data_IF_222023214614
#
_entry.id   IF_222023214614
#
_cell.length_a   1.000
_cell.length_b   1.000
_cell.length_c   1.000
_cell.angle_alpha   90.00
_cell.angle_beta   90.00
_cell.angle_gamma   90.00
#
_symmetry.space_group_name_H-M   'P 1'
#
loop_
_entity.id
_entity.type
_entity.pdbx_description
1 polymer ?
#
# COMPACT_ATOMS: atom_id res chain seq x y z
N UNK A 1 0.60 -10.63 -1.11
CA UNK A 1 0.22 -10.13 0.39
C UNK A 1 -0.64 -11.38 0.11
N UNK A 2 -0.78 -11.46 1.25
CA UNK A 2 -1.75 -12.01 2.26
C UNK A 2 -3.06 -11.74 2.83
N UNK A 3 -4.32 -12.24 3.30
CA UNK A 3 -5.52 -10.98 3.51
C UNK A 3 -6.27 -12.08 4.34
N UNK A 4 -6.96 -12.10 5.71
CA UNK A 4 -7.75 -12.67 6.29
C UNK A 4 -9.32 -13.13 5.79
N UNK A 5 -9.80 -14.13 5.60
CA UNK A 5 -10.91 -14.04 4.71
C UNK A 5 -11.87 -14.03 5.35
N UNK A 6 -12.33 -13.74 6.89
CA UNK A 6 -13.00 -13.13 8.01
C UNK A 6 -13.24 -11.75 8.05
N UNK A 7 -11.85 -11.36 8.83
CA UNK A 7 -11.44 -10.00 8.96
C UNK A 7 -11.38 -8.64 8.24
N UNK A 8 -10.69 -9.19 7.05
CA UNK A 8 -10.05 -8.41 6.08
C UNK A 8 -8.06 -7.96 6.54
N UNK A 9 -7.95 -8.43 7.73
CA UNK A 9 -6.50 -7.82 7.94
C UNK A 9 -5.62 -8.55 6.98
N UNK A 10 -4.94 -7.73 6.59
CA UNK A 10 -3.80 -7.83 5.59
C UNK A 10 -2.24 -7.58 6.38
N UNK A 11 -1.61 -8.94 5.23
CA UNK A 11 -0.23 -9.60 5.96
C UNK A 11 1.09 -9.26 4.46
N UNK A 12 2.51 -9.30 4.99
CA UNK A 12 3.06 -9.44 3.91
C UNK A 12 4.36 -10.42 4.45
N UNK A 13 4.55 -11.45 3.59
CA UNK A 13 5.20 -12.49 3.88
C UNK A 13 6.77 -11.92 4.32
N UNK A 14 6.86 -10.97 4.43
CA UNK A 14 8.58 -10.32 4.14
C UNK A 14 8.74 -9.27 5.39
N UNK A 15 7.43 -8.26 5.50
CA UNK A 15 7.20 -7.76 6.25
C UNK A 15 6.54 -7.48 7.05
N UNK A 16 5.55 -7.99 7.46
CA UNK A 16 4.50 -8.27 8.45
C UNK A 16 3.80 -9.38 8.46
N UNK A 17 4.60 -10.63 8.61
CA UNK A 17 4.13 -11.77 8.71
C UNK A 17 3.45 -12.25 9.99
N UNK A 18 2.42 -12.93 9.60
CA UNK A 18 1.65 -13.52 10.56
C UNK A 18 2.39 -14.48 11.30
N UNK A 19 2.09 -14.45 12.93
CA UNK A 19 2.77 -15.68 13.99
C UNK A 19 2.51 -16.95 13.48
N UNK A 20 1.29 -17.77 13.25
CA UNK A 20 1.69 -18.97 12.69
C UNK A 20 0.98 -18.88 10.98
N UNK A 21 1.63 -19.66 10.61
CA UNK A 21 1.44 -19.70 9.19
C UNK A 21 0.12 -20.09 8.82
N UNK A 22 -0.46 -19.62 7.75
CA UNK A 22 -2.36 -19.75 7.20
C UNK A 22 -3.37 -18.94 8.46
N UNK A 23 -2.59 -18.86 9.49
CA UNK A 23 -3.64 -18.02 10.44
C UNK A 23 -3.93 -17.22 10.70
N UNK A 24 -5.27 -16.17 10.91
CA UNK A 24 -5.14 -14.86 10.83
C UNK A 24 -4.75 -14.79 12.96
N UNK A 25 -3.64 -13.81 12.98
CA UNK A 25 -3.62 -13.69 14.48
C UNK A 25 -4.65 -12.82 15.49
N UNK A 26 -5.71 -12.38 14.90
CA UNK A 26 -6.79 -11.93 15.52
C UNK A 26 -8.03 -12.79 15.42
N UNK A 27 -8.40 -13.29 14.41
CA UNK A 27 -9.60 -14.18 14.20
C UNK A 27 -9.12 -15.76 13.71
N UNK A 28 -7.84 -16.05 14.19
CA UNK A 28 -7.93 -17.10 13.75
C UNK A 28 -8.40 -17.80 12.24
N UNK A 29 -9.00 -17.35 11.50
CA UNK A 29 -9.09 -17.85 9.80
C UNK A 29 -8.06 -17.66 9.22
N UNK A 30 -8.65 -18.41 8.05
CA UNK A 30 -7.52 -18.61 6.93
C UNK A 30 -7.27 -17.40 6.74
N UNK A 31 -6.21 -17.52 6.37
CA UNK A 31 -5.30 -16.07 5.07
C UNK A 31 -5.05 -16.48 3.85
N UNK A 32 -6.00 -15.72 3.09
CA UNK A 32 -5.80 -16.22 1.18
C UNK A 32 -5.03 -14.91 0.89
N UNK A 33 -4.54 -15.68 -0.52
CA UNK A 33 -3.86 -14.58 -1.53
C UNK A 33 -4.66 -14.31 -2.60
N UNK A 34 -5.15 -13.37 -3.22
CA UNK A 34 -5.96 -12.65 -3.90
C UNK A 34 -5.78 -13.41 -5.59
N UNK A 35 -6.35 -13.94 -6.14
CA UNK A 35 -6.08 -14.38 -7.45
C UNK A 35 -5.44 -13.83 -8.65
N UNK A 36 -5.03 -12.47 -8.20
CA UNK A 36 -4.27 -11.36 -9.13
C UNK A 36 -3.46 -10.86 -8.28
N UNK A 37 -2.74 -11.73 -7.32
CA UNK A 37 -1.76 -11.52 -6.97
C UNK A 37 -0.33 -11.79 -7.34
N UNK A 38 -0.26 -11.93 -8.57
CA UNK A 38 0.92 -12.44 -9.35
C UNK A 38 1.58 -11.44 -10.50
N UNK A 39 2.91 -11.75 -10.55
CA UNK A 39 3.77 -11.30 -11.70
C UNK A 39 3.14 -11.14 -12.68
N UNK A 40 2.04 -11.27 -14.13
CA UNK A 40 1.37 -10.97 -14.90
C UNK A 40 0.79 -9.69 -14.95
N UNK A 41 -0.21 -10.26 -13.82
CA UNK A 41 -0.96 -9.17 -13.11
C UNK A 41 -0.42 -7.62 -12.88
N UNK A 42 1.02 -8.24 -12.25
CA UNK A 42 1.94 -6.73 -11.47
C UNK A 42 2.04 -5.95 -12.42
N UNK A 43 3.07 -6.66 -13.75
CA UNK A 43 3.15 -6.34 -14.89
C UNK A 43 2.48 -5.26 -15.31
N UNK A 44 1.11 -5.76 -15.92
CA UNK A 44 -0.28 -5.49 -16.59
C UNK A 44 -0.69 -3.95 -15.93
N UNK A 45 -0.51 -3.99 -14.60
CA UNK A 45 -0.90 -2.94 -13.45
C UNK A 45 -0.04 -2.12 -13.27
N UNK A 46 1.23 -2.30 -12.95
CA UNK A 46 2.18 -1.31 -13.15
C UNK A 46 2.76 -0.43 -14.61
N UNK A 47 2.52 -0.79 -15.45
CA UNK A 47 2.35 -0.57 -16.71
C UNK A 47 1.34 0.79 -16.88
N UNK A 48 -0.21 0.11 -16.65
CA UNK A 48 -1.29 0.87 -16.53
C UNK A 48 -0.96 2.34 -16.27
N UNK A 49 -0.60 1.66 -14.40
CA UNK A 49 -0.58 3.00 -13.38
C UNK A 49 0.69 3.93 -14.31
N UNK A 50 1.70 3.61 -14.31
CA UNK A 50 2.62 4.77 -15.31
C UNK A 50 1.90 5.29 -16.54
N UNK A 51 0.86 4.73 -17.21
CA UNK A 51 0.45 5.55 -18.45
C UNK A 51 -0.38 6.46 -18.02
N UNK A 52 -1.64 6.23 -17.05
CA UNK A 52 -2.68 7.00 -16.69
C UNK A 52 -1.75 7.78 -14.93
N UNK A 53 -1.70 7.43 -14.53
CA UNK A 53 -1.49 8.23 -12.99
C UNK A 53 -0.21 9.39 -13.29
N UNK A 54 0.67 9.15 -14.14
CA UNK A 54 1.64 10.19 -14.26
C UNK A 54 1.06 11.73 -15.03
N UNK A 55 0.34 11.29 -15.74
CA UNK A 55 -0.60 12.80 -16.54
C UNK A 55 -1.11 13.51 -15.14
N UNK A 56 -2.09 12.86 -14.04
CA UNK A 56 -2.56 13.27 -13.40
C UNK A 56 -1.64 13.82 -11.83
N UNK A 57 -0.21 13.40 -11.98
CA UNK A 57 0.47 13.79 -10.90
C UNK A 57 1.36 14.89 -12.00
N UNK A 58 1.64 15.11 -12.92
CA UNK A 58 2.18 15.81 -13.75
C UNK A 58 1.37 17.34 -13.74
N UNK A 59 -0.30 17.15 -13.80
CA UNK A 59 -0.88 18.12 -13.59
C UNK A 59 -1.41 19.07 -12.12
N UNK A 60 -0.88 18.14 -11.14
CA UNK A 60 -1.04 18.54 -9.89
C UNK A 60 0.08 19.15 -9.62
N UNK A 61 1.13 18.86 -9.72
CA UNK A 61 2.56 19.01 -10.12
C UNK A 61 2.67 20.71 -10.12
N UNK A 62 2.13 20.71 -11.64
CA UNK A 62 2.27 22.10 -12.82
C UNK A 62 1.05 23.03 -11.58
N UNK A 63 0.20 22.55 -11.04
CA UNK A 63 -0.55 23.42 -9.82
C UNK A 63 0.26 23.89 -8.70
N UNK A 64 1.03 23.26 -8.09
CA UNK A 64 1.52 23.55 -7.19
C UNK A 64 1.15 22.60 -5.84
N UNK A 65 0.17 21.48 -6.05
CA UNK A 65 -0.85 20.55 -5.28
C UNK A 65 -0.30 19.40 -5.09
N UNK A 66 0.89 18.71 -5.61
CA UNK A 66 1.48 17.37 -5.41
C UNK A 66 2.31 18.12 -4.20
N UNK A 67 2.03 16.90 -2.79
CA UNK A 67 3.36 16.73 -2.19
C UNK A 67 4.03 15.14 -2.38
N UNK A 68 4.96 15.03 -2.73
CA UNK A 68 5.55 13.79 -2.60
C UNK A 68 6.12 13.15 -1.27
N UNK A 69 5.70 11.75 -0.86
CA UNK A 69 6.20 11.22 0.36
C UNK A 69 7.13 10.28 -0.07
N UNK A 70 8.09 9.77 0.78
CA UNK A 70 8.89 8.33 0.52
C UNK A 70 8.10 7.46 1.23
N UNK A 71 7.79 6.21 0.92
CA UNK A 71 7.46 5.37 1.23
C UNK A 71 8.70 3.89 1.80
N UNK A 72 10.01 4.77 2.03
CA UNK A 72 11.01 3.23 2.40
C UNK A 72 11.51 4.06 3.60
N UNK A 73 10.61 4.54 4.00
CA UNK A 73 10.82 4.04 5.98
C UNK A 73 10.24 4.00 6.83
N UNK A 74 10.08 3.48 8.27
CA UNK A 74 9.30 3.15 9.23
C UNK A 74 7.87 3.63 9.13
N UNK A 75 7.30 2.96 9.59
CA UNK A 75 5.58 3.16 9.75
C UNK A 75 5.13 4.35 10.38
N UNK A 76 6.07 4.66 11.55
CA UNK A 76 6.18 5.86 12.61
C UNK A 76 6.72 7.02 11.88
N UNK A 77 7.70 7.06 11.17
CA UNK A 77 8.58 8.26 10.74
C UNK A 77 7.37 8.56 9.15
N UNK A 78 6.75 7.21 8.39
CA UNK A 78 5.84 8.08 7.43
C UNK A 78 4.71 8.52 7.89
N UNK A 79 3.66 8.08 8.96
CA UNK A 79 2.71 8.47 9.71
C UNK A 79 2.77 10.15 10.20
N UNK A 80 3.84 10.63 10.61
CA UNK A 80 4.37 11.55 11.68
C UNK A 80 4.24 12.65 10.08
N UNK A 81 5.67 11.82 9.05
CA UNK A 81 5.45 13.16 8.04
C UNK A 81 4.42 13.35 7.24
N UNK A 82 2.94 12.45 6.92
CA UNK A 82 1.93 12.62 6.83
C UNK A 82 1.43 13.61 7.50
N UNK A 83 1.07 13.49 8.88
CA UNK A 83 0.96 14.81 9.61
C UNK A 83 1.07 15.99 9.60
N UNK A 84 2.54 15.75 9.49
CA UNK A 84 3.37 16.98 9.76
C UNK A 84 3.13 17.73 7.92
N UNK A 85 2.82 17.16 6.70
CA UNK A 85 2.61 17.81 5.71
C UNK A 85 0.29 18.54 5.28
N UNK A 86 -0.24 17.39 6.45
CA UNK A 86 -1.54 17.65 6.50
C UNK A 86 -1.66 19.08 7.27
N UNK A 87 -0.84 19.56 8.38
CA UNK A 87 -0.49 20.65 8.93
C UNK A 87 -0.41 21.47 8.49
N UNK A 88 0.74 21.30 7.26
CA UNK A 88 1.22 22.50 6.89
C UNK A 88 -0.01 23.60 5.40
N UNK A 89 -0.95 22.06 5.45
CA UNK A 89 -1.67 22.90 4.08
C UNK A 89 -2.98 23.77 4.55
N UNK A 90 -3.02 23.73 6.19
CA UNK A 90 -4.04 24.30 6.74
C UNK A 90 -5.16 23.81 7.35
#
# INVERSE_FOLDING_TARGET
RITCSECGKIYNLLAIKPKTSGECDTCKALLVQRPCDNLESFHKRIFLFNKTVKILMDYYEEKGHLMKISSDMSLEDFRTQVIDLDKALG
#
